data_IF_963598131276
#
_entry.id   IF_963598131276
#
_cell.length_a   1.000
_cell.length_b   1.000
_cell.length_c   1.000
_cell.angle_alpha   90.00
_cell.angle_beta   90.00
_cell.angle_gamma   90.00
#
_symmetry.space_group_name_H-M   'P 1'
#
loop_
_entity.id
_entity.type
_entity.pdbx_description
1 polymer ?
#
# COMPACT_ATOMS: atom_id res chain seq x y z
N UNK A 1 -19.72 4.90 -5.40
CA UNK A 1 -20.01 3.56 -6.23
C UNK A 1 -18.82 3.49 -6.82
N UNK A 2 -18.86 4.47 -8.03
CA UNK A 2 -17.83 4.58 -9.21
C UNK A 2 -16.51 3.94 -9.02
N UNK A 3 -15.87 4.13 -7.77
CA UNK A 3 -14.95 4.29 -7.46
C UNK A 3 -14.70 2.70 -6.79
N UNK A 4 -15.58 2.38 -6.29
CA UNK A 4 -15.44 0.73 -6.02
C UNK A 4 -15.19 -0.38 -7.34
N UNK A 5 -16.57 0.12 -8.09
CA UNK A 5 -16.39 -0.88 -9.68
C UNK A 5 -15.53 -0.05 -10.13
N UNK A 6 -14.26 0.34 -10.30
CA UNK A 6 -13.34 0.96 -11.26
C UNK A 6 -11.98 0.09 -10.28
N UNK A 7 -12.18 0.02 -8.99
CA UNK A 7 -11.14 -1.04 -8.09
C UNK A 7 -11.44 -2.53 -8.31
N UNK A 8 -12.49 -2.66 -8.42
CA UNK A 8 -12.85 -4.51 -8.75
C UNK A 8 -12.83 -4.60 -10.33
N UNK A 9 -13.15 -3.61 -11.52
CA UNK A 9 -12.58 -3.72 -12.50
C UNK A 9 -11.29 -3.87 -12.60
N UNK A 10 -10.08 -2.70 -12.54
CA UNK A 10 -8.95 -3.15 -12.11
C UNK A 10 -8.85 -4.17 -11.42
N UNK A 11 -9.01 -4.60 -10.18
CA UNK A 11 -8.36 -6.02 -9.53
C UNK A 11 -8.36 -7.32 -11.04
N UNK A 12 -10.03 -7.26 -11.18
CA UNK A 12 -10.17 -8.50 -12.40
C UNK A 12 -9.35 -8.53 -13.14
N UNK A 13 -8.95 -7.47 -14.24
CA UNK A 13 -8.18 -7.08 -15.07
C UNK A 13 -7.11 -7.50 -15.02
N UNK A 14 -6.57 -7.08 -13.50
CA UNK A 14 -4.45 -7.16 -13.34
C UNK A 14 -4.70 -8.88 -13.26
N UNK A 15 -5.45 -9.42 -12.32
CA UNK A 15 -5.59 -10.97 -11.86
C UNK A 15 -5.89 -11.76 -13.10
N UNK A 16 -6.73 -11.33 -14.24
CA UNK A 16 -7.13 -12.05 -15.49
C UNK A 16 -5.63 -12.30 -16.56
N UNK A 17 -4.92 -10.85 -16.50
CA UNK A 17 -3.84 -10.54 -17.03
C UNK A 17 -2.47 -11.75 -16.44
N UNK A 18 -2.86 -11.39 -15.25
CA UNK A 18 -1.34 -12.24 -14.91
C UNK A 18 -1.66 -13.92 -14.66
N UNK A 19 -2.98 -14.55 -14.39
CA UNK A 19 -2.95 -15.56 -14.73
C UNK A 19 -3.33 -16.42 -16.42
N UNK A 20 -3.70 -15.22 -17.24
CA UNK A 20 -3.94 -16.09 -18.75
C UNK A 20 -2.46 -15.38 -19.85
N UNK A 21 -2.22 -14.07 -19.60
CA UNK A 21 -1.09 -13.67 -20.89
C UNK A 21 0.31 -13.37 -20.54
N UNK A 22 0.32 -13.82 -18.24
CA UNK A 22 1.48 -13.71 -18.31
C UNK A 22 2.25 -15.02 -18.49
N UNK A 23 3.73 -14.73 -19.47
CA UNK A 23 4.41 -15.40 -19.27
C UNK A 23 4.51 -16.96 -18.66
N UNK A 24 4.83 -18.30 -19.25
CA UNK A 24 4.97 -19.48 -17.76
C UNK A 24 6.19 -19.29 -16.96
N UNK A 25 5.86 -19.63 -15.94
CA UNK A 25 7.00 -19.53 -15.01
C UNK A 25 7.87 -20.76 -15.66
N UNK A 26 9.67 -19.64 -15.69
CA UNK A 26 11.18 -20.79 -15.73
C UNK A 26 11.89 -20.98 -14.18
N UNK A 27 11.88 -22.44 -14.68
CA UNK A 27 12.07 -23.37 -13.01
C UNK A 27 13.36 -22.26 -12.53
N UNK A 28 13.86 -21.44 -12.94
CA UNK A 28 15.73 -20.95 -12.83
C UNK A 28 14.52 -19.66 -11.62
N UNK A 29 13.16 -19.21 -11.91
CA UNK A 29 12.75 -18.35 -10.95
C UNK A 29 13.05 -18.81 -9.69
N UNK A 30 12.63 -19.69 -8.89
CA UNK A 30 12.58 -19.93 -7.74
C UNK A 30 14.15 -19.73 -7.00
N UNK A 31 15.04 -20.12 -7.68
CA UNK A 31 16.42 -20.10 -7.76
C UNK A 31 16.53 -18.69 -7.76
N UNK A 32 16.37 -17.84 -8.27
CA UNK A 32 16.90 -16.39 -8.29
C UNK A 32 16.08 -15.66 -6.89
N UNK A 33 14.76 -16.69 -6.70
CA UNK A 33 14.00 -15.06 -5.78
C UNK A 33 15.10 -15.74 -4.56
N UNK A 34 15.31 -17.05 -4.32
CA UNK A 34 16.54 -17.95 -3.23
C UNK A 34 17.73 -16.73 -2.91
N UNK A 35 18.55 -16.69 -3.95
CA UNK A 35 19.36 -15.80 -4.33
C UNK A 35 19.18 -14.49 -3.94
N UNK A 36 18.57 -13.84 -4.57
CA UNK A 36 18.12 -12.09 -4.21
C UNK A 36 17.59 -11.95 -2.73
N UNK A 37 16.73 -13.11 -2.15
CA UNK A 37 16.92 -12.95 -0.55
C UNK A 37 18.09 -13.78 -0.07
N UNK A 38 18.32 -14.55 -0.06
CA UNK A 38 20.26 -14.63 0.76
C UNK A 38 21.35 -13.77 0.34
N UNK A 39 21.04 -12.44 -0.33
CA UNK A 39 22.24 -11.30 -0.29
C UNK A 39 22.92 -11.76 -1.78
N UNK A 40 22.84 -12.66 -2.40
CA UNK A 40 23.94 -13.60 -3.38
C UNK A 40 23.52 -12.78 -4.64
N UNK A 41 23.88 -11.34 -4.78
CA UNK A 41 23.95 -10.67 -5.88
C UNK A 41 24.67 -10.51 -6.88
N UNK A 42 25.63 -11.19 -6.70
CA UNK A 42 26.89 -11.73 -7.69
C UNK A 42 26.37 -12.22 -9.04
N UNK A 43 26.90 -11.63 -9.83
CA UNK A 43 25.96 -12.06 -11.61
C UNK A 43 24.42 -11.91 -11.62
N UNK A 44 23.52 -11.20 -10.90
CA UNK A 44 22.41 -11.16 -11.02
C UNK A 44 22.52 -9.46 -11.80
N UNK A 45 21.80 -9.29 -12.78
CA UNK A 45 21.42 -7.56 -13.32
C UNK A 45 20.77 -6.77 -12.13
N UNK A 46 21.61 -5.74 -11.91
CA UNK A 46 20.72 -4.89 -11.13
C UNK A 46 19.66 -4.34 -10.66
N UNK A 47 18.85 -4.31 -12.50
CA UNK A 47 17.55 -3.91 -12.45
C UNK A 47 16.93 -4.85 -11.93
N UNK A 48 16.90 -6.32 -11.65
CA UNK A 48 16.12 -7.23 -11.39
C UNK A 48 16.55 -7.32 -9.45
N UNK A 49 17.05 -7.09 -8.90
CA UNK A 49 17.91 -6.76 -7.78
C UNK A 49 16.80 -4.92 -7.23
N UNK A 50 16.68 -4.34 -8.05
CA UNK A 50 16.42 -3.41 -7.63
C UNK A 50 14.67 -3.54 -8.05
N UNK A 51 13.81 -3.92 -8.93
CA UNK A 51 12.63 -4.61 -9.04
C UNK A 51 12.10 -5.11 -7.78
N UNK A 52 12.50 -6.18 -7.23
CA UNK A 52 12.59 -7.21 -6.48
C UNK A 52 12.61 -6.58 -5.24
N UNK A 53 13.13 -5.65 -4.47
CA UNK A 53 13.47 -4.47 -3.42
C UNK A 53 12.09 -3.95 -3.79
N UNK A 54 12.13 -3.09 -4.67
CA UNK A 54 10.82 -1.83 -4.84
C UNK A 54 9.54 -2.87 -4.56
N UNK A 55 9.65 -3.66 -5.01
CA UNK A 55 7.83 -4.61 -4.89
C UNK A 55 7.72 -5.06 -3.51
N UNK A 56 9.08 -5.30 -2.68
CA UNK A 56 8.60 -5.35 -1.20
C UNK A 56 8.77 -4.36 -0.62
N UNK A 57 9.27 -2.82 -1.10
CA UNK A 57 9.08 -1.44 -0.32
C UNK A 57 7.63 -0.84 -0.54
N UNK A 58 7.13 -1.49 -1.61
CA UNK A 58 5.75 -0.95 -2.06
C UNK A 58 4.44 -1.30 -0.98
N UNK A 59 4.38 -2.96 -0.89
CA UNK A 59 3.74 -3.41 0.41
C UNK A 59 4.17 -2.93 1.58
N UNK A 60 4.74 -2.55 1.87
CA UNK A 60 5.82 -1.83 3.14
C UNK A 60 4.88 -0.52 3.38
N UNK A 61 5.38 -0.07 2.64
CA UNK A 61 4.21 1.80 2.18
C UNK A 61 2.57 1.69 2.63
N UNK A 62 1.99 0.67 1.71
CA UNK A 62 0.75 0.60 1.96
C UNK A 62 0.10 -0.15 3.49
N UNK A 63 1.14 -1.25 3.87
CA UNK A 63 0.93 -1.75 4.67
C UNK A 63 0.93 -0.44 6.35
N UNK A 64 1.32 0.43 5.98
CA UNK A 64 2.03 1.50 7.02
C UNK A 64 0.14 2.43 6.89
N UNK A 65 -0.06 2.56 5.71
CA UNK A 65 -1.31 3.27 5.55
C UNK A 65 -2.69 2.50 5.91
N UNK A 66 -2.49 1.24 5.39
CA UNK A 66 -3.70 0.40 6.35
C UNK A 66 -3.54 -0.02 7.64
N UNK A 67 -2.69 0.18 8.14
CA UNK A 67 -2.41 0.07 9.42
C UNK A 67 -3.08 1.47 10.21
N UNK A 68 -3.12 2.16 9.80
CA UNK A 68 -3.72 4.16 10.31
C UNK A 68 -4.83 3.76 9.93
N UNK A 69 -4.88 3.10 8.86
CA UNK A 69 -6.49 3.42 8.28
C UNK A 69 -7.44 2.73 8.93
N UNK A 70 -7.25 1.26 9.38
CA UNK A 70 -7.23 0.39 9.87
C UNK A 70 -8.00 0.00 11.16
N UNK A 71 -7.70 1.25 11.89
CA UNK A 71 -8.32 1.31 13.59
C UNK A 71 -9.89 1.49 13.50
N UNK A 72 -10.84 0.50 13.49
CA UNK A 72 -12.01 0.68 13.48
C UNK A 72 -12.81 -0.24 12.62
N UNK A 73 -11.76 -1.05 12.25
CA UNK A 73 -12.69 -1.88 10.81
C UNK A 73 -12.72 -3.66 11.02
N UNK A 74 -14.21 -3.96 10.89
CA UNK A 74 -14.21 -5.38 11.22
C UNK A 74 -13.38 -6.13 9.96
N UNK A 75 -12.75 -6.11 9.18
CA UNK A 75 -12.16 -6.65 8.42
C UNK A 75 -10.22 -6.53 9.19
N UNK A 76 -9.30 -7.23 9.31
CA UNK A 76 -7.95 -6.87 9.61
C UNK A 76 -7.29 -6.54 8.35
N UNK A 77 -6.64 -5.28 8.85
CA UNK A 77 -5.96 -4.72 7.20
C UNK A 77 -4.33 -5.70 7.36
N UNK A 78 -4.09 -6.33 8.03
CA UNK A 78 -2.87 -6.65 8.39
C UNK A 78 -2.60 -7.94 7.94
N UNK A 79 -4.11 -9.27 7.34
CA UNK A 79 -3.79 -9.92 6.52
C UNK A 79 -3.51 -9.32 5.75
N UNK A 80 -4.20 -8.58 4.82
CA UNK A 80 -4.18 -8.31 3.26
C UNK A 80 -2.73 -7.67 3.37
N UNK A 81 -2.08 -6.90 4.40
CA UNK A 81 -0.84 -6.60 4.49
C UNK A 81 0.65 -7.68 4.50
N UNK A 82 0.12 -8.36 5.11
CA UNK A 82 1.08 -10.08 4.69
C UNK A 82 1.25 -10.65 4.02
N UNK A 83 0.13 -10.54 3.14
CA UNK A 83 -0.06 -11.42 1.73
C UNK A 83 0.41 -10.60 0.69
N UNK A 84 0.26 -9.42 1.09
CA UNK A 84 1.07 -8.48 0.02
C UNK A 84 2.61 -8.26 -0.44
N UNK A 85 3.61 -9.21 0.52
CA UNK A 85 4.46 -9.27 0.62
C UNK A 85 5.06 -10.20 -0.63
N UNK A 86 4.28 -11.41 -0.74
CA UNK A 86 3.59 -12.62 -1.44
C UNK A 86 3.37 -12.09 -2.64
N UNK A 87 1.94 -11.46 -2.81
CA UNK A 87 1.29 -11.27 -4.13
C UNK A 87 1.34 -9.97 -4.42
N UNK A 88 2.11 -9.02 -3.99
CA UNK A 88 2.63 -7.63 -4.44
C UNK A 88 0.92 -6.85 -3.93
N UNK A 89 0.78 -6.07 -5.17
CA UNK A 89 -0.58 -5.33 -4.62
C UNK A 89 -1.53 -6.07 -5.17
N UNK A 90 -1.78 -7.44 -5.92
CA UNK A 90 -2.81 -7.92 -5.34
C UNK A 90 -3.68 -8.24 -4.43
N UNK A 91 -2.72 -8.43 -3.57
CA UNK A 91 -3.77 -8.79 -2.18
C UNK A 91 -4.15 -7.20 -1.64
N UNK A 92 -3.96 -6.33 -2.02
CA UNK A 92 -4.10 -4.76 -1.80
C UNK A 92 -5.01 -4.53 -2.19
N UNK A 93 -5.68 -4.47 -3.37
CA UNK A 93 -6.86 -3.84 -4.15
C UNK A 93 -8.39 -4.90 -3.69
N UNK A 94 -8.40 -5.98 -3.25
CA UNK A 94 -9.77 -6.68 -3.06
C UNK A 94 -10.06 -6.02 -1.66
N UNK A 95 -8.68 -4.98 -0.22
CA UNK A 95 -9.55 -5.00 0.33
C UNK A 95 -9.79 -3.13 0.31
N UNK A 96 -8.55 -2.67 -0.42
CA UNK A 96 -9.69 -1.47 -0.96
C UNK A 96 -10.96 -1.22 -1.50
N UNK A 97 -11.43 -2.07 -2.61
CA UNK A 97 -12.40 -2.66 -2.81
C UNK A 97 -14.07 -2.62 -2.33
N UNK A 98 -13.36 -3.60 -0.95
CA UNK A 98 -14.53 -3.95 0.09
C UNK A 98 -14.30 -2.39 1.25
N UNK A 99 -13.90 -2.26 1.45
CA UNK A 99 -13.09 -0.71 2.21
C UNK A 99 -14.45 0.12 1.88
N UNK A 100 -15.24 0.47 3.05
CA UNK A 100 -16.20 1.15 3.46
C UNK A 100 -15.48 2.70 3.70
N UNK A 101 -15.79 3.88 3.34
CA UNK A 101 -15.08 5.09 3.65
C UNK A 101 -15.46 5.51 4.75
N UNK A 102 -14.68 5.40 6.08
CA UNK A 102 -15.08 5.93 6.98
C UNK A 102 -14.12 7.12 7.24
N UNK A 103 -15.76 8.55 7.43
CA UNK A 103 -15.03 9.87 7.83
C UNK A 103 -14.59 10.14 8.93
N UNK A 104 -14.86 9.00 10.07
CA UNK A 104 -14.65 9.38 11.40
C UNK A 104 -13.39 8.52 11.74
N UNK A 105 -12.47 9.40 12.17
CA UNK A 105 -11.12 9.21 12.92
C UNK A 105 -11.89 8.89 14.16
N UNK A 106 -11.96 6.91 14.63
CA UNK A 106 -12.41 6.91 15.86
C UNK A 106 -11.32 6.62 16.89
N UNK A 107 -10.03 7.06 16.67
CA UNK A 107 -9.34 6.76 17.52
C UNK A 107 -8.84 7.79 18.27
N UNK A 108 -8.41 7.61 19.92
CA UNK A 108 -8.32 8.46 20.58
C UNK A 108 -6.78 9.30 20.11
N UNK A 109 -7.02 10.59 19.52
CA UNK A 109 -6.41 11.17 19.15
C UNK A 109 -4.94 11.52 19.99
N UNK A 110 -3.94 10.94 19.76
CA UNK A 110 -2.69 10.67 20.43
C UNK A 110 -2.30 12.26 21.00
N UNK A 111 -1.47 12.67 21.73
CA UNK A 111 -0.67 13.94 22.36
C UNK A 111 0.03 14.67 21.61
N UNK A 112 0.51 13.58 20.37
CA UNK A 112 1.87 14.27 19.16
C UNK A 112 0.53 14.81 17.94
N UNK A 113 -0.60 13.89 17.87
CA UNK A 113 -1.47 14.69 16.60
C UNK A 113 -2.62 15.70 17.57
N UNK A 114 -2.54 16.02 18.36
CA UNK A 114 -3.10 16.92 18.70
C UNK A 114 -2.00 18.45 19.07
N UNK A 115 -0.88 18.64 18.80
CA UNK A 115 0.37 19.13 18.80
C UNK A 115 0.24 19.86 17.41
N UNK A 116 0.64 18.57 16.45
CA UNK A 116 0.39 18.86 14.90
C UNK A 116 -0.74 19.65 14.42
N UNK A 117 -2.22 19.63 14.91
CA UNK A 117 -2.87 19.81 14.27
C UNK A 117 -3.30 21.16 15.09
N UNK A 118 -2.98 21.85 16.20
CA UNK A 118 -2.64 23.40 16.87
C UNK A 118 -2.10 24.14 16.29
N UNK A 119 -0.57 23.69 15.60
CA UNK A 119 0.37 24.45 14.78
C UNK A 119 -0.26 24.46 13.69
N UNK A 120 -1.17 23.68 12.59
CA UNK A 120 -1.62 23.80 11.28
C UNK A 120 -2.93 24.64 11.93
N UNK A 121 -3.27 24.76 12.50
CA UNK A 121 -4.92 25.71 12.61
C UNK A 121 -4.33 26.86 12.76
N UNK A 122 -3.31 27.24 13.18
CA UNK A 122 -2.70 28.60 13.61
C UNK A 122 -1.98 29.06 12.55
N UNK A 123 -1.20 28.12 12.27
CA UNK A 123 -0.70 29.05 10.64
C UNK A 123 -1.59 29.26 9.71
N UNK A 124 -2.79 28.58 9.59
CA UNK A 124 -4.17 28.55 8.27
C UNK A 124 -4.71 30.25 8.52
N UNK A 125 -4.98 30.02 9.95
CA UNK A 125 -5.98 30.88 10.22
C UNK A 125 -4.95 32.48 10.36
N UNK A 126 -3.66 32.73 10.24
CA UNK A 126 -2.96 33.64 10.53
C UNK A 126 -2.52 34.18 9.06
N UNK A 127 -2.47 33.10 8.00
CA UNK A 127 -2.50 33.02 6.82
C UNK A 127 -3.88 34.19 6.38
N UNK A 128 -4.99 33.69 7.10
CA UNK A 128 -6.38 34.57 6.33
C UNK A 128 -6.25 36.19 6.52
N UNK A 129 -5.58 36.30 7.86
CA UNK A 129 -5.55 37.57 8.11
C UNK A 129 -4.59 38.80 7.65
N UNK A 130 -3.56 37.81 7.01
CA UNK A 130 -2.37 38.74 6.37
C UNK A 130 -3.39 39.48 4.60
N UNK A 131 -4.18 38.46 4.41
CA UNK A 131 -4.93 39.05 3.03
C UNK A 131 -6.26 39.92 3.05
N UNK A 132 -6.26 39.95 4.28
CA UNK A 132 -7.42 41.06 4.72
C UNK A 132 -7.12 42.66 4.66
N UNK A 133 -5.93 42.85 5.18
CA UNK A 133 -5.33 43.89 5.14
C UNK A 133 -5.10 44.47 3.78
#
# INVERSE_FOLDING_TARGET
MLKKIALWLLWIGFSTYAFLLAPPDQPDTLELIQKLSTGQWENINPLIVSLFNIMGIWPLIYSCLMFFDGRGKKIPAWLFSTLSFGVGAFAILPYLGWRQPNPKFSGKKNLFLNILDSRLEDMFRYRHDITKR
#
